data_IF_664172520036
#
_entry.id   IF_664172520036
#
_cell.length_a   1.000
_cell.length_b   1.000
_cell.length_c   1.000
_cell.angle_alpha   90.00
_cell.angle_beta   90.00
_cell.angle_gamma   90.00
#
_symmetry.space_group_name_H-M   'P 1'
#
loop_
_entity.id
_entity.type
_entity.pdbx_description
1 polymer ?
#
# COMPACT_ATOMS: atom_id res chain seq x y z
N UNK A 1 39.90 -27.10 -20.95
CA UNK A 1 39.82 -26.38 -20.20
C UNK A 1 38.26 -25.66 -20.90
N UNK A 2 37.42 -25.26 -19.58
CA UNK A 2 35.89 -25.00 -19.72
C UNK A 2 35.46 -23.40 -19.71
N UNK A 3 36.64 -22.54 -19.75
CA UNK A 3 35.89 -21.23 -19.99
C UNK A 3 37.07 -20.74 -20.74
N UNK A 4 37.30 -20.76 -22.15
CA UNK A 4 37.99 -20.28 -22.99
C UNK A 4 37.53 -18.54 -23.49
N UNK A 5 36.25 -17.88 -23.28
CA UNK A 5 36.00 -16.96 -23.58
C UNK A 5 36.03 -15.48 -22.42
N UNK A 6 36.73 -14.70 -22.46
CA UNK A 6 36.27 -13.42 -21.97
C UNK A 6 34.87 -12.80 -21.45
N UNK A 7 34.29 -12.76 -20.13
CA UNK A 7 33.20 -12.13 -20.17
C UNK A 7 33.92 -10.74 -19.98
N UNK A 8 33.01 -10.48 -20.70
CA UNK A 8 33.06 -8.61 -20.76
C UNK A 8 31.93 -8.30 -19.77
N UNK A 9 32.02 -7.31 -18.82
CA UNK A 9 30.79 -6.45 -17.99
C UNK A 9 30.05 -6.00 -19.28
N UNK A 10 28.90 -5.57 -18.30
CA UNK A 10 28.03 -4.96 -19.01
C UNK A 10 28.87 -3.57 -18.62
N UNK A 11 28.45 -2.76 -19.64
CA UNK A 11 28.62 -1.26 -18.87
C UNK A 11 27.48 -0.57 -18.08
N UNK A 12 28.27 0.55 -17.29
CA UNK A 12 27.56 1.13 -16.35
C UNK A 12 26.37 1.99 -17.19
N UNK A 13 25.20 2.37 -16.89
CA UNK A 13 24.56 3.15 -17.42
C UNK A 13 24.83 4.66 -17.98
N UNK A 14 25.99 4.96 -17.68
CA UNK A 14 25.95 6.70 -18.37
C UNK A 14 27.00 6.21 -19.40
N UNK A 15 27.38 5.07 -19.99
CA UNK A 15 28.16 4.17 -21.18
C UNK A 15 26.81 3.83 -22.50
N UNK A 16 25.86 4.11 -21.63
CA UNK A 16 24.87 3.34 -22.97
C UNK A 16 24.93 4.84 -24.00
N UNK A 17 24.46 4.30 -24.94
CA UNK A 17 24.45 5.57 -26.02
C UNK A 17 22.98 5.94 -25.68
N UNK A 18 22.52 7.51 -25.55
CA UNK A 18 21.53 7.97 -25.64
C UNK A 18 20.57 7.88 -27.14
N UNK A 19 19.51 7.01 -27.04
CA UNK A 19 19.34 6.89 -28.08
C UNK A 19 17.72 7.88 -28.59
N UNK A 20 18.66 8.81 -29.92
CA UNK A 20 17.72 10.22 -30.35
C UNK A 20 16.95 8.83 -30.55
N UNK A 21 15.50 9.66 -30.76
CA UNK A 21 14.40 8.72 -31.47
C UNK A 21 13.99 8.92 -32.99
N UNK A 22 15.00 8.76 -33.70
CA UNK A 22 14.85 8.78 -34.76
C UNK A 22 14.79 7.57 -35.49
N UNK A 23 13.54 7.01 -35.88
CA UNK A 23 12.90 5.73 -35.82
C UNK A 23 14.34 5.00 -37.72
N UNK A 24 15.06 4.77 -37.84
CA UNK A 24 15.60 3.85 -38.55
C UNK A 24 15.11 2.41 -38.04
N UNK A 25 14.96 1.52 -39.84
CA UNK A 25 13.93 0.80 -39.73
C UNK A 25 14.56 -0.71 -38.96
N UNK A 26 15.71 -0.22 -38.58
CA UNK A 26 16.61 -1.65 -38.09
C UNK A 26 17.15 -1.84 -36.54
N UNK A 27 16.49 -0.52 -36.13
CA UNK A 27 16.41 -0.02 -34.45
C UNK A 27 15.43 -0.20 -33.81
N UNK A 28 15.02 -1.70 -33.08
CA UNK A 28 13.97 -1.72 -31.89
C UNK A 28 14.08 -0.79 -31.14
N UNK A 29 13.26 -0.02 -30.80
CA UNK A 29 12.87 1.65 -30.35
C UNK A 29 12.29 0.83 -28.49
N UNK A 30 12.98 0.75 -27.58
CA UNK A 30 12.81 -0.13 -26.59
C UNK A 30 11.30 0.69 -26.22
N UNK A 31 10.34 0.06 -26.65
CA UNK A 31 9.09 1.08 -26.01
C UNK A 31 9.08 0.87 -24.51
N UNK A 32 8.45 1.65 -24.33
CA UNK A 32 8.68 2.16 -22.13
C UNK A 32 7.67 1.00 -21.80
N UNK A 33 7.38 -0.15 -21.99
CA UNK A 33 6.22 -0.96 -21.70
C UNK A 33 5.87 -0.75 -20.15
N UNK A 34 4.97 -0.14 -19.56
CA UNK A 34 5.05 -0.23 -18.46
C UNK A 34 4.09 -1.21 -17.83
N UNK A 35 4.23 -1.53 -16.41
CA UNK A 35 3.56 -2.75 -15.55
C UNK A 35 2.24 -2.79 -16.19
N UNK A 36 2.09 -4.35 -16.20
CA UNK A 36 0.93 -4.63 -17.26
C UNK A 36 -0.20 -3.98 -15.63
N UNK A 37 -1.28 -4.12 -15.99
CA UNK A 37 -2.56 -2.96 -15.14
C UNK A 37 -3.14 -4.67 -14.52
N UNK A 38 -3.21 -4.23 -13.36
CA UNK A 38 -3.59 -4.81 -12.10
C UNK A 38 -4.60 -5.13 -11.63
N UNK A 39 -5.94 -5.90 -12.32
CA UNK A 39 -6.76 -6.12 -11.94
C UNK A 39 -7.29 -7.37 -10.91
N UNK A 40 -8.04 -6.19 -9.72
CA UNK A 40 -8.57 -7.26 -9.00
C UNK A 40 -9.42 -8.49 -9.19
N UNK A 41 -8.83 -9.78 -8.98
CA UNK A 41 -9.86 -10.58 -8.79
C UNK A 41 -11.38 -10.42 -8.29
N UNK A 42 -12.23 -11.43 -8.46
CA UNK A 42 -13.59 -11.24 -7.66
C UNK A 42 -13.13 -12.24 -7.07
N UNK A 43 -13.24 -11.59 -5.43
CA UNK A 43 -12.97 -12.66 -4.46
C UNK A 43 -14.02 -13.60 -4.47
N UNK A 44 -13.80 -13.90 -3.49
CA UNK A 44 -15.29 -15.75 -2.94
C UNK A 44 -16.47 -15.45 -1.94
N UNK A 45 -17.01 -15.55 -3.46
CA UNK A 45 -18.44 -15.02 -2.84
C UNK A 45 -18.77 -15.21 -1.25
N UNK A 46 -19.07 -14.51 -0.83
CA UNK A 46 -19.45 -14.13 0.57
C UNK A 46 -21.16 -15.44 1.32
N UNK A 47 -20.44 -16.16 1.70
CA UNK A 47 -21.95 -17.19 2.22
C UNK A 47 -22.88 -16.47 2.84
N UNK A 48 -24.15 -16.51 2.25
CA UNK A 48 -25.60 -16.37 2.79
C UNK A 48 -25.40 -17.07 4.13
N UNK A 49 -25.36 -16.36 5.32
CA UNK A 49 -25.63 -17.38 6.42
C UNK A 49 -27.20 -16.86 6.69
N UNK A 50 -28.21 -17.79 6.73
CA UNK A 50 -29.22 -17.45 7.63
C UNK A 50 -29.79 -17.82 8.40
N UNK A 51 -30.16 -17.30 9.56
CA UNK A 51 -29.99 -16.82 10.74
C UNK A 51 -31.32 -17.66 11.38
N UNK A 52 -31.04 -18.82 12.44
CA UNK A 52 -32.38 -19.55 12.83
C UNK A 52 -33.19 -18.76 13.83
N UNK A 53 -34.47 -18.78 13.62
CA UNK A 53 -35.24 -17.92 14.67
C UNK A 53 -34.94 -18.48 16.53
N UNK A 54 -34.59 -17.12 16.92
CA UNK A 54 -34.20 -16.89 18.15
C UNK A 54 -32.34 -16.86 18.17
N UNK A 55 -31.64 -16.43 17.25
CA UNK A 55 -30.74 -15.60 17.04
C UNK A 55 -30.67 -13.88 17.36
N UNK A 56 -30.28 -13.33 18.76
CA UNK A 56 -30.11 -12.17 18.28
C UNK A 56 -29.85 -11.09 17.27
N UNK A 57 -30.72 -10.07 16.50
CA UNK A 57 -29.90 -9.17 15.46
C UNK A 57 -28.47 -8.31 16.68
N UNK A 58 -27.49 -9.05 16.52
CA UNK A 58 -26.35 -8.69 17.06
C UNK A 58 -26.70 -7.17 16.71
N UNK A 59 -26.81 -6.03 17.25
CA UNK A 59 -26.43 -4.79 16.52
C UNK A 59 -24.94 -4.26 16.53
N UNK A 60 -24.71 -4.48 14.85
CA UNK A 60 -23.38 -4.52 14.95
C UNK A 60 -22.62 -3.70 15.26
N UNK A 61 -21.49 -3.53 15.44
CA UNK A 61 -20.31 -2.80 16.04
C UNK A 61 -20.35 -1.57 15.06
N UNK A 62 -21.08 -1.71 13.54
CA UNK A 62 -20.92 -0.21 12.99
C UNK A 62 -21.50 0.57 13.76
N UNK A 63 -22.99 0.47 14.47
CA UNK A 63 -23.42 1.62 14.62
C UNK A 63 -23.01 1.91 15.87
N UNK A 64 -22.01 1.46 16.89
CA UNK A 64 -21.54 2.40 18.16
C UNK A 64 -20.34 2.95 17.07
N UNK A 65 -19.54 2.69 16.84
CA UNK A 65 -18.33 3.30 16.00
C UNK A 65 -18.37 4.65 14.87
N UNK A 66 -17.85 5.60 15.81
CA UNK A 66 -17.51 7.06 15.02
C UNK A 66 -16.23 7.27 14.86
N UNK A 67 -16.40 7.85 13.25
CA UNK A 67 -15.79 8.18 12.61
C UNK A 67 -14.60 9.68 13.17
N UNK A 68 -13.37 9.23 12.96
CA UNK A 68 -12.92 10.22 13.85
C UNK A 68 -12.59 11.78 12.64
N UNK A 69 -12.55 11.19 11.74
CA UNK A 69 -12.68 12.60 10.19
C UNK A 69 -14.35 12.99 10.31
N UNK A 70 -14.89 12.21 9.94
CA UNK A 70 -16.71 13.28 9.62
C UNK A 70 -17.48 13.31 10.64
N UNK A 71 -17.21 12.64 12.40
CA UNK A 71 -17.59 12.55 13.27
C UNK A 71 -18.98 11.86 13.03
N UNK A 72 -19.27 11.11 12.07
CA UNK A 72 -20.96 10.21 11.72
C UNK A 72 -20.44 8.59 12.47
N UNK A 73 -21.51 8.23 12.80
CA UNK A 73 -21.39 6.79 12.87
C UNK A 73 -21.53 5.54 11.95
N UNK A 74 -21.74 4.45 11.97
CA UNK A 74 -21.24 3.48 10.74
C UNK A 74 -20.00 3.46 10.16
N UNK A 75 -18.94 3.78 10.78
CA UNK A 75 -17.64 3.59 10.27
C UNK A 75 -16.28 4.55 10.52
N UNK A 76 -15.38 3.94 10.38
CA UNK A 76 -14.30 4.47 10.91
C UNK A 76 -13.33 5.17 9.77
N UNK A 77 -12.56 6.52 10.13
CA UNK A 77 -11.55 6.70 9.54
C UNK A 77 -11.48 6.60 8.27
N UNK A 78 -11.14 5.16 8.52
CA UNK A 78 -10.34 4.49 7.12
C UNK A 78 -11.34 3.93 6.04
N UNK A 79 -12.75 4.01 6.62
CA UNK A 79 -13.54 3.62 5.56
C UNK A 79 -14.26 4.94 4.92
N UNK A 80 -13.94 6.14 5.78
CA UNK A 80 -15.06 7.44 5.50
C UNK A 80 -14.55 7.70 4.01
N UNK A 81 -15.77 8.00 3.51
CA UNK A 81 -15.89 8.41 1.99
C UNK A 81 -15.38 10.26 1.82
N UNK A 82 -15.13 10.75 2.72
CA UNK A 82 -14.76 12.22 2.83
C UNK A 82 -12.89 11.94 3.41
N UNK A 83 -12.73 11.16 3.54
CA UNK A 83 -10.99 10.72 3.51
C UNK A 83 -10.15 10.03 2.60
N UNK A 84 -9.54 10.90 2.05
CA UNK A 84 -8.70 10.54 0.88
C UNK A 84 -8.29 9.44 0.90
N UNK A 85 -8.48 8.15 0.25
CA UNK A 85 -7.83 6.97 0.41
C UNK A 85 -6.60 6.86 0.14
N UNK A 86 -5.37 7.12 0.79
CA UNK A 86 -3.80 6.52 0.53
C UNK A 86 -3.67 5.62 -0.02
N UNK A 87 -3.89 5.15 -1.62
CA UNK A 87 -3.49 3.70 -2.39
C UNK A 87 -2.05 3.55 -1.70
N UNK A 88 -2.25 2.38 -0.78
CA UNK A 88 -0.68 1.76 -0.05
C UNK A 88 -0.10 1.61 -1.45
N UNK A 89 0.68 2.83 -1.63
CA UNK A 89 2.22 2.13 -2.32
C UNK A 89 3.08 1.36 -0.91
N UNK A 90 3.45 -0.25 -1.48
CA UNK A 90 4.00 -0.73 -0.39
C UNK A 90 5.23 -0.31 -0.64
N UNK A 91 5.52 0.86 0.62
CA UNK A 91 7.00 1.43 1.14
C UNK A 91 6.56 1.32 2.63
N UNK A 92 7.70 -0.12 3.24
CA UNK A 92 7.21 -0.58 4.49
C UNK A 92 7.78 0.84 5.80
N UNK A 93 6.22 1.40 6.17
CA UNK A 93 6.60 2.07 7.18
C UNK A 93 6.29 1.14 8.81
N UNK A 94 7.53 1.17 8.99
CA UNK A 94 8.16 0.30 10.76
C UNK A 94 7.04 1.81 12.00
N UNK A 95 6.55 1.18 12.13
CA UNK A 95 5.61 2.40 13.43
C UNK A 95 6.18 1.90 14.21
N UNK A 96 7.25 1.96 14.96
CA UNK A 96 8.04 1.94 16.34
C UNK A 96 6.54 3.14 17.47
N UNK A 97 6.27 2.84 18.41
CA UNK A 97 5.29 3.26 19.26
C UNK A 97 6.52 3.56 20.27
N UNK A 98 7.33 4.83 20.14
CA UNK A 98 7.54 5.06 21.43
C UNK A 98 6.18 6.13 22.41
N UNK A 99 6.24 5.58 23.21
CA UNK A 99 4.82 6.30 24.37
C UNK A 99 6.11 6.92 25.02
N UNK A 100 6.16 8.36 25.15
CA UNK A 100 6.83 9.50 25.84
C UNK A 100 5.68 9.57 27.29
N UNK A 101 6.08 8.59 28.00
CA UNK A 101 5.38 9.06 29.22
C UNK A 101 6.41 9.88 29.97
N UNK A 102 5.55 11.54 29.69
CA UNK A 102 6.13 12.72 30.39
C UNK A 102 5.31 12.46 31.93
N UNK A 103 6.58 13.08 32.96
CA UNK A 103 6.24 12.86 34.24
C UNK A 103 7.10 13.88 34.78
N UNK A 104 6.34 15.20 34.99
CA UNK A 104 6.81 16.42 35.99
C UNK A 104 7.31 15.89 37.09
N UNK A 105 8.34 16.17 37.31
CA UNK A 105 8.81 15.75 39.01
C UNK A 105 8.86 17.32 39.85
N UNK A 106 7.21 17.47 40.67
CA UNK A 106 7.31 18.27 41.59
C UNK A 106 8.19 18.46 42.34
N UNK A 107 9.11 19.43 42.39
CA UNK A 107 10.42 19.87 43.74
C UNK A 107 9.33 20.96 44.57
N UNK A 108 9.37 20.48 45.84
CA UNK A 108 8.66 21.05 47.26
C UNK A 108 8.84 21.09 48.65
N UNK A 109 10.30 21.33 49.06
CA UNK A 109 9.97 20.80 50.41
C UNK A 109 11.30 21.96 50.73
N UNK A 110 10.97 22.07 51.98
CA UNK A 110 11.22 22.82 53.43
C UNK A 110 12.09 24.34 52.71
#
# INVERSE_FOLDING_TARGET
MTYMGTINPIPDECAWPEVEAEPSPDVVVPVKVGPPDIKALVGRPKKKRTKEPGETKLIGKRFTIKCSACRCLGHNKRGCPNFPKTTRTIEGSNRTSSSAHASDITSSTA
#
